data_IF_950766613133
#
_entry.id   IF_950766613133
#
_cell.length_a   1.000
_cell.length_b   1.000
_cell.length_c   1.000
_cell.angle_alpha   90.00
_cell.angle_beta   90.00
_cell.angle_gamma   90.00
#
_symmetry.space_group_name_H-M   'P 1'
#
loop_
_entity.id
_entity.type
_entity.pdbx_description
1 polymer ?
#
# COMPACT_ATOMS: atom_id res chain seq x y z
N UNK A 1 -27.51 -7.26 -20.00
CA UNK A 1 -27.35 -7.16 -18.61
C UNK A 1 -25.68 -7.59 -18.43
N UNK A 2 -24.50 -6.45 -18.50
CA UNK A 2 -22.92 -7.31 -18.07
C UNK A 2 -22.95 -7.71 -16.86
N UNK A 3 -22.69 -8.78 -16.44
CA UNK A 3 -22.98 -9.69 -15.51
C UNK A 3 -21.78 -8.91 -14.22
N UNK A 4 -21.85 -9.22 -12.70
CA UNK A 4 -20.58 -8.56 -12.27
C UNK A 4 -19.04 -9.46 -12.75
N UNK A 5 -18.38 -8.28 -13.79
CA UNK A 5 -16.91 -8.69 -13.98
C UNK A 5 -16.00 -8.89 -12.62
N UNK A 6 -15.91 -10.05 -12.26
CA UNK A 6 -14.01 -10.59 -12.40
C UNK A 6 -13.90 -10.06 -10.67
N UNK A 7 -13.42 -11.46 -10.44
CA UNK A 7 -12.52 -11.37 -8.92
C UNK A 7 -11.35 -10.29 -8.66
N UNK A 8 -11.37 -9.39 -8.19
CA UNK A 8 -10.55 -8.39 -8.15
C UNK A 8 -9.10 -9.16 -7.29
N UNK A 9 -8.30 -9.09 -8.14
CA UNK A 9 -7.36 -9.63 -7.74
C UNK A 9 -6.07 -8.73 -7.06
N UNK A 10 -6.52 -8.28 -6.16
CA UNK A 10 -5.31 -7.44 -5.12
C UNK A 10 -4.02 -7.71 -5.30
N UNK A 11 -3.66 -9.31 -5.20
CA UNK A 11 -2.64 -9.86 -5.06
C UNK A 11 -1.76 -9.38 -6.56
N UNK A 12 -2.59 -9.74 -7.76
CA UNK A 12 -2.19 -9.59 -8.90
C UNK A 12 -1.84 -8.05 -9.64
N UNK A 13 -2.48 -7.21 -8.84
CA UNK A 13 -2.19 -5.40 -9.29
C UNK A 13 -1.16 -5.03 -8.74
N UNK A 14 -1.29 -5.76 -7.18
CA UNK A 14 -0.22 -4.92 -6.09
C UNK A 14 1.21 -5.49 -7.08
N UNK A 15 1.59 -6.55 -7.64
CA UNK A 15 2.70 -7.10 -8.00
C UNK A 15 2.98 -6.58 -9.68
N UNK A 16 1.99 -6.02 -10.25
CA UNK A 16 2.29 -5.47 -11.52
C UNK A 16 2.63 -3.83 -11.01
N UNK A 17 1.78 -3.50 -10.12
CA UNK A 17 2.66 -2.26 -9.69
C UNK A 17 3.67 -1.82 -9.56
N UNK A 18 4.48 -2.67 -8.76
CA UNK A 18 5.61 -3.07 -8.19
C UNK A 18 6.63 -3.36 -9.23
N UNK A 19 6.53 -3.93 -10.35
CA UNK A 19 7.01 -4.16 -11.43
C UNK A 19 6.69 -2.58 -12.69
N UNK A 20 5.96 -2.04 -12.32
CA UNK A 20 6.06 -1.23 -13.37
C UNK A 20 7.00 -0.25 -12.65
N UNK A 21 7.11 0.26 -11.74
CA UNK A 21 8.23 1.05 -10.64
C UNK A 21 9.40 0.62 -10.51
N UNK A 22 10.20 -0.53 -11.51
CA UNK A 22 11.07 -1.39 -11.71
C UNK A 22 11.57 -2.32 -10.97
N UNK A 23 10.59 -2.65 -9.60
CA UNK A 23 10.63 -3.22 -8.61
C UNK A 23 10.14 -4.77 -8.73
N UNK A 24 10.66 -5.73 -7.29
CA UNK A 24 10.98 -7.26 -7.68
C UNK A 24 9.76 -7.72 -6.82
N UNK A 25 8.40 -8.24 -7.18
CA UNK A 25 7.60 -8.28 -5.94
C UNK A 25 8.16 -9.76 -5.26
N UNK A 26 7.82 -9.97 -4.04
CA UNK A 26 7.72 -11.36 -3.23
C UNK A 26 6.06 -11.85 -2.99
N UNK A 27 6.40 -13.52 -2.81
CA UNK A 27 5.47 -13.85 -2.26
C UNK A 27 5.36 -14.28 -0.89
N UNK A 28 6.27 -13.52 0.01
CA UNK A 28 6.30 -14.11 1.33
C UNK A 28 5.51 -12.99 2.48
N UNK A 29 5.26 -13.88 3.87
CA UNK A 29 4.70 -12.88 4.52
C UNK A 29 5.83 -11.09 4.93
N UNK A 30 4.64 -9.96 5.37
CA UNK A 30 5.84 -9.04 5.05
C UNK A 30 5.43 -7.56 3.72
N UNK A 31 6.27 -7.04 3.31
CA UNK A 31 6.39 -6.03 2.13
C UNK A 31 6.12 -6.78 0.74
N UNK A 32 4.88 -6.13 -0.03
CA UNK A 32 4.85 -6.76 -1.07
C UNK A 32 5.89 -7.18 -2.13
N UNK A 33 6.65 -6.43 -2.14
CA UNK A 33 8.05 -6.67 -2.63
C UNK A 33 9.24 -5.45 -2.32
N UNK A 34 10.01 -5.51 -3.53
CA UNK A 34 11.58 -4.39 -3.27
C UNK A 34 11.23 -3.95 -4.34
N UNK A 35 11.94 -2.04 -4.36
CA UNK A 35 11.98 -1.69 -5.54
C UNK A 35 13.99 -1.29 -5.28
N UNK A 36 14.46 -1.54 -6.19
CA UNK A 36 16.10 -1.58 -5.73
C UNK A 36 16.14 -2.72 -4.73
N UNK A 37 16.78 -2.22 -3.69
CA UNK A 37 16.70 -3.64 -2.46
C UNK A 37 16.29 -3.07 -1.34
N UNK A 38 15.52 -1.58 -1.57
CA UNK A 38 14.54 -0.86 -0.78
C UNK A 38 12.94 -1.99 -0.24
N UNK A 39 12.62 -1.72 0.54
CA UNK A 39 10.91 -3.05 0.74
C UNK A 39 10.10 -1.99 0.49
N UNK A 40 9.29 -2.75 -0.33
CA UNK A 40 8.36 -1.60 -0.93
C UNK A 40 6.63 -2.23 -0.73
N UNK A 41 5.43 -1.97 -0.28
CA UNK A 41 4.50 -1.70 0.01
C UNK A 41 3.41 -1.66 -1.00
N UNK A 42 2.58 -2.41 -1.66
CA UNK A 42 1.81 -1.43 -2.50
C UNK A 42 0.26 -1.23 -1.81
N UNK A 43 -0.52 -0.28 -1.46
CA UNK A 43 -1.77 0.10 -0.89
C UNK A 43 -3.01 0.49 -2.02
N UNK A 44 -4.48 -0.50 -2.13
CA UNK A 44 -5.21 0.22 -3.25
C UNK A 44 -6.05 0.41 -2.48
N UNK A 45 -6.80 1.80 -3.02
CA UNK A 45 -7.81 2.24 -2.68
C UNK A 45 -9.30 1.69 -3.88
N UNK A 46 -10.35 1.44 -3.40
CA UNK A 46 -11.26 0.92 -4.12
C UNK A 46 -12.89 1.79 -3.91
N UNK A 47 -13.10 1.82 -3.04
CA UNK A 47 -14.36 2.14 -2.17
C UNK A 47 -14.45 3.06 -1.05
N UNK A 48 -13.26 2.82 -0.39
CA UNK A 48 -12.60 3.59 0.51
C UNK A 48 -11.66 4.79 0.18
N UNK A 49 -12.09 6.27 0.88
CA UNK A 49 -11.24 7.61 0.95
C UNK A 49 -9.86 6.95 2.00
N UNK A 50 -9.56 6.05 2.21
CA UNK A 50 -8.56 5.68 3.15
C UNK A 50 -7.56 4.61 2.93
N UNK A 51 -6.22 4.80 2.84
CA UNK A 51 -5.52 3.21 3.11
C UNK A 51 -5.29 3.21 3.93
N UNK A 52 -5.53 1.46 4.26
CA UNK A 52 -5.05 0.68 5.26
C UNK A 52 -3.72 0.69 5.81
N UNK A 53 -2.80 0.58 6.27
CA UNK A 53 -1.40 0.09 7.13
C UNK A 53 -1.92 -0.32 8.01
N UNK A 54 -0.52 -1.75 7.95
CA UNK A 54 -0.32 -2.49 8.46
C UNK A 54 1.13 -2.52 9.54
N UNK A 55 0.97 -2.50 11.23
CA UNK A 55 2.16 -1.70 12.24
C UNK A 55 3.28 -2.66 11.47
N UNK A 56 3.37 -4.07 11.92
CA UNK A 56 4.66 -4.50 11.39
C UNK A 56 5.52 -4.04 9.77
N UNK A 57 4.28 -3.76 9.30
CA UNK A 57 5.06 -3.59 7.76
C UNK A 57 5.43 -2.25 7.85
N UNK A 58 4.42 -1.04 8.65
CA UNK A 58 5.02 -0.20 8.94
C UNK A 58 6.06 0.47 8.86
N UNK A 59 6.48 -0.22 10.29
CA UNK A 59 7.72 -0.55 11.19
C UNK A 59 9.18 -0.47 10.45
N UNK A 60 8.65 -1.91 9.85
CA UNK A 60 9.99 -2.46 8.75
C UNK A 60 10.35 -1.57 7.79
N UNK A 61 9.61 -1.06 6.68
CA UNK A 61 9.31 -0.21 6.19
C UNK A 61 10.37 1.16 6.15
N UNK A 62 9.80 2.08 7.79
CA UNK A 62 10.55 3.03 8.27
C UNK A 62 11.83 2.76 8.66
N UNK A 63 12.24 1.81 9.40
CA UNK A 63 13.47 0.78 9.60
C UNK A 63 14.31 0.72 8.54
N UNK A 64 14.10 0.48 6.83
CA UNK A 64 14.68 0.05 6.01
C UNK A 64 14.20 1.24 4.61
N UNK A 65 14.24 2.67 5.05
CA UNK A 65 14.13 3.28 3.99
C UNK A 65 13.21 2.80 2.83
N UNK A 66 12.13 2.38 3.58
CA UNK A 66 11.29 1.56 2.38
C UNK A 66 9.91 2.40 2.22
N UNK A 67 9.45 2.09 1.11
CA UNK A 67 8.47 2.84 0.19
C UNK A 67 7.03 2.49 0.01
N UNK A 68 6.07 3.20 -0.23
CA UNK A 68 4.75 2.77 -0.44
C UNK A 68 4.70 3.45 -1.51
N UNK A 69 3.35 2.17 -2.47
CA UNK A 69 2.83 2.87 -3.64
C UNK A 69 1.35 2.92 -3.41
N UNK A 70 0.86 4.48 -3.74
CA UNK A 70 -0.55 4.12 -3.37
C UNK A 70 -1.20 4.45 -4.74
N UNK A 71 -2.66 3.45 -4.84
CA UNK A 71 -3.42 3.83 -6.11
C UNK A 71 -4.70 3.97 -5.68
N UNK A 72 -5.59 4.94 -6.08
CA UNK A 72 -6.95 5.13 -6.16
C UNK A 72 -7.71 4.43 -7.16
N UNK A 73 -8.06 3.10 -7.38
CA UNK A 73 -8.53 2.46 -8.68
C UNK A 73 -9.85 3.10 -8.86
N UNK A 74 -10.81 4.42 -8.09
CA UNK A 74 -11.96 5.31 -9.16
C UNK A 74 -11.28 6.24 -9.56
N UNK A 75 -10.03 6.78 -9.16
CA UNK A 75 -9.88 8.16 -9.54
C UNK A 75 -9.38 8.44 -10.97
N UNK A 76 -8.94 7.59 -11.37
CA UNK A 76 -8.16 7.53 -13.22
C UNK A 76 -6.62 8.13 -12.92
N UNK A 77 -6.31 8.34 -11.47
CA UNK A 77 -4.97 9.70 -12.08
C UNK A 77 -3.94 8.21 -11.76
N UNK A 78 -2.55 8.08 -12.20
CA UNK A 78 -1.37 6.78 -11.80
C UNK A 78 -1.16 7.31 -10.26
N UNK A 79 -1.19 6.15 -10.13
CA UNK A 79 -0.28 5.09 -8.88
C UNK A 79 0.85 6.36 -8.50
N UNK A 80 0.86 6.66 -7.03
CA UNK A 80 1.84 7.43 -6.43
C UNK A 80 2.57 6.89 -5.68
N UNK A 81 3.90 6.84 -5.49
CA UNK A 81 5.10 6.16 -4.72
C UNK A 81 5.77 7.67 -3.97
N UNK A 82 5.52 6.77 -2.41
CA UNK A 82 5.97 8.00 -1.24
C UNK A 82 7.00 7.30 -0.61
N UNK A 83 7.95 7.95 -0.03
CA UNK A 83 9.25 7.09 1.29
C UNK A 83 7.75 7.17 2.28
N UNK A 84 8.36 5.83 3.20
CA UNK A 84 7.96 5.66 4.53
C UNK A 84 7.95 6.77 5.11
N UNK A 85 8.70 7.11 5.42
CA UNK A 85 8.94 8.68 6.36
C UNK A 85 7.63 9.30 6.35
N UNK A 86 7.66 10.00 4.83
CA UNK A 86 6.91 10.96 4.31
C UNK A 86 5.33 10.40 4.85
N UNK A 87 4.93 9.20 4.70
CA UNK A 87 3.77 8.63 5.10
C UNK A 87 3.50 8.32 6.84
N UNK A 88 4.67 8.35 7.37
CA UNK A 88 4.86 8.45 8.75
C UNK A 88 4.30 9.85 9.46
N UNK A 89 4.46 10.57 8.62
CA UNK A 89 3.75 11.91 8.97
C UNK A 89 2.24 12.37 9.03
N UNK A 90 2.22 11.78 8.22
CA UNK A 90 0.58 11.42 7.92
C UNK A 90 0.03 10.68 8.73
N UNK A 91 0.78 10.36 9.93
CA UNK A 91 -0.01 9.03 10.87
C UNK A 91 -0.42 9.50 12.01
N UNK A 92 -1.76 9.23 12.63
CA UNK A 92 -2.30 9.48 13.44
C UNK A 92 -1.22 8.63 15.02
N UNK A 93 -1.32 9.28 15.93
CA UNK A 93 -0.98 8.94 17.56
C UNK A 93 -1.91 7.30 17.51
N UNK A 94 -2.70 6.93 17.32
CA UNK A 94 -3.24 5.51 17.89
C UNK A 94 -3.30 4.53 16.35
N UNK A 95 -2.93 3.50 16.77
CA UNK A 95 -2.75 2.15 16.43
C UNK A 95 -3.84 1.35 16.55
N UNK A 96 -4.75 0.81 15.84
CA UNK A 96 -6.07 0.22 16.28
C UNK A 96 -5.75 -1.09 15.97
N UNK A 97 -6.20 -1.88 16.73
CA UNK A 97 -5.99 -3.76 16.76
C UNK A 97 -7.60 -4.26 16.11
N UNK A 98 -7.25 -4.55 15.03
CA UNK A 98 -8.10 -5.84 14.78
C UNK A 98 -7.90 -7.21 14.04
N UNK A 99 -8.47 -8.12 14.80
CA UNK A 99 -7.69 -9.43 14.93
C UNK A 99 -6.69 -9.90 15.26
N UNK A 100 -5.74 -8.89 16.04
CA UNK A 100 -4.57 -9.41 16.70
C UNK A 100 -3.43 -8.57 15.67
N UNK A 101 -3.69 -7.79 14.77
CA UNK A 101 -3.10 -7.06 13.75
C UNK A 101 -3.14 -5.84 13.94
N UNK A 102 -2.04 -4.73 14.27
CA UNK A 102 -2.52 -2.98 14.70
C UNK A 102 -2.58 -2.74 13.29
N UNK A 103 -3.19 -1.45 12.86
CA UNK A 103 -3.10 -0.75 11.47
C UNK A 103 -3.64 0.63 11.82
N UNK A 104 -2.97 0.96 10.88
CA UNK A 104 -3.88 2.80 10.74
C UNK A 104 -4.29 3.26 9.69
N UNK A 105 -5.03 3.97 9.19
CA UNK A 105 -5.48 4.72 7.91
C UNK A 105 -5.07 6.34 7.65
N UNK A 106 -4.42 6.03 6.61
CA UNK A 106 -4.04 7.52 5.90
C UNK A 106 -5.11 7.97 4.90
N UNK A 107 -5.46 9.06 4.53
CA UNK A 107 -6.34 9.37 3.83
C UNK A 107 -6.07 9.37 2.17
N UNK A 108 -6.89 8.90 1.11
CA UNK A 108 -6.49 8.99 -0.05
C UNK A 108 -6.06 10.31 -0.75
N UNK A 109 -6.94 12.02 0.04
CA UNK A 109 -6.95 12.85 -0.10
C UNK A 109 -5.60 13.71 0.15
N UNK A 110 -4.96 13.00 1.39
CA UNK A 110 -3.50 13.41 1.57
C UNK A 110 -2.20 12.97 0.53
N UNK A 111 -2.99 11.97 -0.63
CA UNK A 111 -2.05 11.47 -1.58
C UNK A 111 -2.16 12.18 -2.99
N UNK A 112 -3.62 12.39 -3.57
CA UNK A 112 -4.26 12.19 -4.46
C UNK A 112 -4.63 13.74 -4.70
#
# INVERSE_FOLDING_TARGET
MREPDTDFDHTSIEKELIRDFGGTPRESFGADGTIGDEPTEVRLAREETRFRLNKDTHETLVQQDGTYIFDDLLDDKPPRQFEATEVEDELGDDWHSDRGYMHQFVSVDDFF
#
